data_IF_560006706371
#
_entry.id   IF_560006706371
#
_cell.length_a   1.000
_cell.length_b   1.000
_cell.length_c   1.000
_cell.angle_alpha   90.00
_cell.angle_beta   90.00
_cell.angle_gamma   90.00
#
_symmetry.space_group_name_H-M   'P 1'
#
loop_
_entity.id
_entity.type
_entity.pdbx_description
1 polymer ?
#
# COMPACT_ATOMS: atom_id res chain seq x y z
N UNK A 1 7.14 13.41 13.46
CA UNK A 1 8.28 13.91 12.01
C UNK A 1 6.95 14.02 11.05
N UNK A 2 5.86 12.89 11.13
CA UNK A 2 4.99 13.71 10.54
C UNK A 2 4.24 14.33 11.05
N UNK A 3 3.15 15.76 10.40
CA UNK A 3 2.49 16.71 10.95
C UNK A 3 1.34 16.97 10.46
N UNK A 4 0.85 17.08 10.95
CA UNK A 4 -0.66 17.89 10.15
C UNK A 4 -0.56 18.39 9.03
N UNK A 5 0.35 19.52 8.96
CA UNK A 5 -0.05 20.29 7.41
C UNK A 5 0.99 18.87 6.31
N UNK A 6 1.21 17.95 6.46
CA UNK A 6 1.28 17.32 5.49
C UNK A 6 0.13 16.39 5.45
N UNK A 7 -0.70 15.90 6.49
CA UNK A 7 -1.50 15.03 6.54
C UNK A 7 -2.98 15.89 5.80
N UNK A 8 -3.28 17.61 6.52
CA UNK A 8 -4.42 17.77 6.17
C UNK A 8 -3.80 19.51 6.42
N UNK A 9 -3.18 19.98 4.74
CA UNK A 9 -3.07 21.91 5.10
C UNK A 9 -4.08 21.87 4.59
N UNK A 10 -4.51 23.23 5.05
CA UNK A 10 -5.32 24.05 4.77
C UNK A 10 -4.88 25.39 3.29
N UNK A 11 -3.62 24.91 2.93
CA UNK A 11 -2.87 25.87 2.36
C UNK A 11 -2.06 24.83 1.66
N UNK A 12 -2.25 24.39 0.10
CA UNK A 12 -0.98 24.02 -0.91
C UNK A 12 -0.45 24.90 -1.99
N UNK A 13 1.10 25.10 -2.39
CA UNK A 13 1.69 25.44 -3.30
C UNK A 13 2.50 24.48 -4.46
N UNK A 14 2.10 24.25 -5.48
CA UNK A 14 2.69 23.63 -6.47
C UNK A 14 3.95 24.16 -6.58
N UNK A 15 4.99 24.30 -6.25
CA UNK A 15 6.50 24.70 -7.14
C UNK A 15 6.61 23.87 -8.55
N UNK A 16 6.55 24.38 -9.33
CA UNK A 16 6.93 23.78 -10.96
C UNK A 16 5.53 23.57 -11.40
N UNK A 17 4.39 23.46 -11.23
CA UNK A 17 3.22 23.73 -11.53
C UNK A 17 2.89 23.87 -13.34
N UNK A 18 2.11 23.03 -13.90
CA UNK A 18 1.84 23.84 -15.76
C UNK A 18 0.79 23.15 -16.10
N UNK A 19 0.99 23.77 -16.73
CA UNK A 19 -0.68 23.60 -17.75
C UNK A 19 -0.31 22.22 -18.72
N UNK A 20 0.83 22.04 -18.94
CA UNK A 20 1.19 20.69 -19.45
C UNK A 20 1.01 19.10 -18.35
N UNK A 21 -0.02 18.49 -18.76
CA UNK A 21 -0.46 17.54 -17.88
C UNK A 21 0.48 16.23 -17.94
N UNK A 22 1.27 15.95 -19.04
CA UNK A 22 2.55 15.45 -19.47
C UNK A 22 3.44 15.85 -18.46
N UNK A 23 3.89 17.00 -17.90
CA UNK A 23 4.89 17.28 -16.83
C UNK A 23 4.39 16.79 -15.09
N UNK A 24 5.26 16.65 -14.18
CA UNK A 24 4.90 15.93 -12.94
C UNK A 24 4.38 17.33 -12.51
N UNK A 25 4.45 18.36 -12.67
CA UNK A 25 4.26 19.65 -11.98
C UNK A 25 2.95 20.03 -12.15
N UNK A 26 2.51 19.64 -13.63
CA UNK A 26 1.16 19.97 -14.41
C UNK A 26 0.06 18.83 -14.01
N UNK A 27 0.64 17.85 -13.84
CA UNK A 27 -0.27 16.54 -13.43
C UNK A 27 -0.51 16.43 -12.27
N UNK A 28 0.20 16.90 -10.96
CA UNK A 28 -0.04 17.06 -9.39
C UNK A 28 -1.28 18.02 -9.33
N UNK A 29 -1.14 19.18 -9.97
CA UNK A 29 -1.52 20.86 -9.70
C UNK A 29 -3.02 19.54 -10.20
N UNK A 30 -3.13 19.34 -11.46
CA UNK A 30 -4.96 18.48 -11.59
C UNK A 30 -5.40 17.63 -10.71
N UNK A 31 -4.85 17.01 -10.22
CA UNK A 31 -5.18 15.53 -9.28
C UNK A 31 -5.62 16.57 -7.92
N UNK A 32 -4.80 17.34 -7.51
CA UNK A 32 -5.18 18.44 -6.27
C UNK A 32 -6.26 18.96 -6.53
N UNK A 33 -6.50 19.40 -7.79
CA UNK A 33 -7.80 20.28 -7.61
C UNK A 33 -9.32 19.68 -8.48
N UNK A 34 -8.72 18.59 -8.09
CA UNK A 34 -9.99 17.04 -8.00
C UNK A 34 -10.82 16.87 -6.73
N UNK A 35 -9.93 16.75 -5.87
CA UNK A 35 -10.21 16.54 -4.45
C UNK A 35 -9.94 17.92 -3.45
N UNK A 36 -8.81 18.53 -3.55
CA UNK A 36 -9.04 19.30 -2.55
C UNK A 36 -9.88 20.34 -2.70
N UNK A 37 -10.07 21.41 -1.01
CA UNK A 37 -10.89 21.85 -1.45
C UNK A 37 -10.42 23.57 -0.24
N UNK A 38 -9.16 22.96 0.17
CA UNK A 38 -8.48 24.52 0.66
C UNK A 38 -7.75 25.54 -0.20
N UNK A 39 -6.83 26.35 0.03
CA UNK A 39 -6.30 27.08 -0.80
C UNK A 39 -5.34 26.60 -1.62
N UNK A 40 -4.91 27.07 -2.95
CA UNK A 40 -3.81 26.70 -3.47
C UNK A 40 -3.47 27.19 -4.35
N UNK A 41 -1.98 27.66 -4.39
CA UNK A 41 -1.09 28.34 -4.83
C UNK A 41 -0.17 27.50 -5.88
N UNK A 42 -0.07 28.28 -6.78
CA UNK A 42 1.16 27.91 -8.11
C UNK A 42 2.47 28.27 -7.82
N UNK A 43 3.54 28.05 -7.86
CA UNK A 43 4.75 28.92 -8.05
C UNK A 43 5.62 28.53 -9.53
N UNK A 44 5.08 29.21 -10.72
CA UNK A 44 5.86 29.42 -11.92
C UNK A 44 6.48 30.39 -12.37
N UNK A 45 7.58 30.76 -12.53
CA UNK A 45 7.84 32.36 -12.91
C UNK A 45 8.01 32.81 -14.46
N UNK A 46 6.89 31.62 -15.53
CA UNK A 46 6.95 31.35 -16.55
C UNK A 46 5.31 32.04 -17.06
N UNK A 47 4.16 31.62 -15.91
CA UNK A 47 2.99 31.72 -16.09
C UNK A 47 2.15 32.62 -14.83
N UNK A 48 1.15 33.55 -15.64
CA UNK A 48 0.60 34.08 -14.67
C UNK A 48 -0.71 33.33 -14.40
N UNK A 49 -1.33 32.21 -14.75
CA UNK A 49 -2.29 31.29 -14.94
C UNK A 49 -2.12 30.27 -15.50
N UNK A 50 -2.08 29.37 -14.41
CA UNK A 50 -1.83 27.52 -14.76
C UNK A 50 -3.50 26.85 -13.89
N UNK A 51 -3.56 26.17 -14.96
CA UNK A 51 -4.90 25.78 -14.70
C UNK A 51 -6.20 26.38 -14.13
N UNK A 52 -6.33 27.21 -14.48
CA UNK A 52 -7.05 28.27 -13.34
C UNK A 52 -7.07 29.10 -12.26
N UNK A 53 -5.84 28.36 -11.48
CA UNK A 53 -5.21 28.60 -10.56
C UNK A 53 -4.11 30.06 -10.83
N UNK A 54 -4.37 31.03 -10.19
CA UNK A 54 -3.19 32.08 -9.99
C UNK A 54 -2.13 31.36 -9.75
N UNK A 55 -0.51 31.84 -10.65
CA UNK A 55 0.37 31.69 -10.66
C UNK A 55 1.34 32.88 -9.84
N UNK A 56 1.98 32.56 -8.61
CA UNK A 56 2.96 33.69 -8.41
C UNK A 56 4.30 33.17 -9.34
N UNK A 57 5.21 34.50 -9.26
CA UNK A 57 6.20 34.48 -9.91
C UNK A 57 7.17 34.20 -9.12
N UNK A 58 7.12 34.61 -7.93
CA UNK A 58 8.37 34.75 -6.98
C UNK A 58 7.62 33.96 -5.61
N UNK A 59 8.25 33.99 -4.48
CA UNK A 59 7.83 33.46 -3.43
C UNK A 59 7.28 34.54 -2.44
N UNK A 60 7.49 35.74 -2.81
CA UNK A 60 7.04 36.56 -2.04
C UNK A 60 5.78 36.79 -2.23
N UNK A 61 5.48 36.44 -3.46
CA UNK A 61 3.94 36.81 -4.02
C UNK A 61 2.45 35.51 -3.45
N UNK A 62 3.20 34.38 -2.70
CA UNK A 62 2.42 33.88 -2.17
C UNK A 62 1.95 34.26 -0.85
N UNK A 63 0.76 33.78 0.31
CA UNK A 63 0.33 34.10 1.18
C UNK A 63 1.82 34.38 2.30
N UNK A 64 1.29 34.55 3.49
CA UNK A 64 2.46 34.84 4.77
C UNK A 64 2.25 33.38 5.49
N UNK A 65 1.19 32.47 5.16
CA UNK A 65 1.52 31.23 5.44
C UNK A 65 0.82 30.10 4.76
N UNK A 66 2.28 29.24 4.23
CA UNK A 66 1.63 28.30 3.54
C UNK A 66 2.00 26.72 4.13
N UNK A 67 0.66 25.68 4.15
CA UNK A 67 1.15 24.59 4.86
C UNK A 67 1.94 23.05 4.52
N UNK A 68 1.72 22.82 3.19
CA UNK A 68 2.44 22.00 2.15
C UNK A 68 2.88 22.72 0.71
N UNK A 69 4.26 22.34 0.57
CA UNK A 69 5.03 22.80 -0.84
C UNK A 69 4.75 21.34 -1.58
N UNK A 70 4.30 20.90 -2.42
CA UNK A 70 4.86 19.82 -3.51
C UNK A 70 5.92 20.47 -4.78
N UNK A 71 6.98 19.64 -4.75
CA UNK A 71 7.89 20.52 -5.22
C UNK A 71 8.40 19.13 -6.96
N UNK A 72 8.24 20.09 -7.89
CA UNK A 72 8.40 19.07 -8.78
C UNK A 72 9.31 20.19 -9.80
N UNK A 73 10.48 20.35 -9.43
CA UNK A 73 11.37 21.13 -10.11
C UNK A 73 12.50 20.89 -9.96
N UNK A 74 13.93 20.71 -10.91
CA UNK A 74 15.14 20.51 -10.75
C UNK A 74 15.80 20.16 -9.13
N UNK A 75 16.47 19.45 -9.12
CA UNK A 75 16.98 18.72 -7.68
C UNK A 75 17.90 19.89 -7.31
N UNK A 76 18.73 20.85 -8.10
CA UNK A 76 19.81 21.55 -7.73
C UNK A 76 18.72 23.13 -7.01
N UNK A 77 17.67 23.33 -7.36
CA UNK A 77 17.01 24.28 -7.57
C UNK A 77 16.10 24.62 -5.98
N UNK A 78 15.67 22.95 -5.62
CA UNK A 78 15.22 22.23 -4.30
C UNK A 78 15.68 23.15 -3.06
N UNK A 79 16.65 22.80 -2.34
CA UNK A 79 17.25 23.63 -1.69
C UNK A 79 17.11 25.37 -1.08
N UNK A 80 17.44 25.76 -2.13
CA UNK A 80 17.09 27.24 -2.20
C UNK A 80 15.69 27.59 -1.92
N UNK A 81 14.63 26.97 -2.73
CA UNK A 81 13.33 27.46 -2.88
C UNK A 81 12.68 26.38 -1.15
N UNK A 82 13.39 25.66 -0.47
CA UNK A 82 12.82 24.80 0.81
C UNK A 82 13.25 25.89 2.03
N UNK A 83 14.07 26.47 1.77
CA UNK A 83 14.77 27.71 2.84
C UNK A 83 13.89 28.63 2.73
N UNK A 84 13.56 28.80 1.46
CA UNK A 84 12.74 30.53 1.27
C UNK A 84 11.34 30.36 1.76
N UNK A 85 10.73 28.98 1.61
CA UNK A 85 9.47 28.78 2.38
C UNK A 85 9.07 27.95 3.46
N UNK A 86 10.38 27.90 4.42
CA UNK A 86 10.15 28.18 5.68
C UNK A 86 10.81 29.43 6.33
N UNK A 87 11.83 30.09 5.46
CA UNK A 87 11.35 31.43 5.99
C UNK A 87 10.94 32.57 6.18
N UNK A 88 9.95 32.36 4.69
CA UNK A 88 9.24 33.64 4.82
C UNK A 88 7.73 32.77 4.31
N UNK A 89 7.63 31.91 4.59
CA UNK A 89 6.27 31.39 4.47
C UNK A 89 5.59 30.35 5.49
N UNK A 90 6.52 30.10 6.65
CA UNK A 90 6.55 28.99 8.02
C UNK A 90 5.96 27.75 7.00
N UNK A 91 6.42 27.12 6.05
CA UNK A 91 5.88 26.10 5.26
C UNK A 91 6.46 25.15 5.96
N UNK A 92 6.09 23.87 6.43
CA UNK A 92 6.34 22.69 7.66
C UNK A 92 5.88 21.42 6.86
N UNK A 93 5.40 21.05 5.99
CA UNK A 93 5.69 20.18 5.01
C UNK A 93 5.51 20.16 3.67
N UNK A 94 6.59 19.31 3.03
CA UNK A 94 7.62 19.10 2.25
C UNK A 94 7.31 17.61 1.61
N UNK A 95 6.35 17.83 0.20
CA UNK A 95 6.66 16.76 -0.58
C UNK A 95 7.69 16.67 -1.98
N UNK A 96 8.49 16.66 -2.14
CA UNK A 96 9.30 16.44 -3.51
C UNK A 96 9.57 15.30 -4.55
N UNK A 97 9.05 15.70 -5.41
CA UNK A 97 8.67 14.53 -6.55
C UNK A 97 9.90 14.36 -7.15
N UNK A 98 10.73 15.12 -7.09
CA UNK A 98 11.93 15.63 -8.77
C UNK A 98 12.66 14.29 -7.82
N UNK A 99 13.81 13.64 -8.60
CA UNK A 99 14.87 12.89 -8.94
C UNK A 99 16.14 13.71 -9.09
N UNK A 100 17.44 13.69 -9.26
CA UNK A 100 18.33 13.67 -8.64
C UNK A 100 18.72 14.24 -7.76
N UNK A 101 18.52 13.42 -6.80
CA UNK A 101 19.40 13.63 -5.35
C UNK A 101 20.39 12.60 -5.07
N UNK A 102 20.35 12.07 -3.89
CA UNK A 102 20.74 11.16 -3.54
C UNK A 102 21.60 9.70 -4.50
N UNK A 103 20.70 9.34 -4.80
CA UNK A 103 20.67 8.06 -6.21
C UNK A 103 21.07 8.68 -6.68
N UNK A 104 21.71 9.65 -7.78
CA UNK A 104 21.99 10.31 -8.99
C UNK A 104 23.16 10.02 -8.53
N UNK A 105 24.16 10.93 -7.74
CA UNK A 105 25.58 11.51 -7.53
C UNK A 105 25.81 12.22 -6.27
N UNK A 106 27.24 12.51 -5.61
CA UNK A 106 27.37 12.81 -4.49
C UNK A 106 26.71 14.17 -3.99
N UNK A 107 26.58 15.03 -5.54
CA UNK A 107 25.88 16.69 -5.59
C UNK A 107 24.71 16.38 -4.58
N UNK A 108 23.59 15.92 -5.55
CA UNK A 108 22.40 15.21 -5.43
C UNK A 108 22.36 14.71 -3.97
N UNK A 109 23.29 14.10 -3.20
CA UNK A 109 23.38 13.57 -2.14
C UNK A 109 23.87 15.21 -0.84
N UNK A 110 24.67 16.14 -1.49
CA UNK A 110 24.51 17.16 -0.79
C UNK A 110 22.90 18.03 -0.75
N UNK A 111 22.42 18.02 -1.91
CA UNK A 111 21.18 18.70 -1.94
C UNK A 111 20.11 18.14 -1.33
N UNK A 112 20.56 16.95 -1.07
CA UNK A 112 19.51 16.14 -0.16
C UNK A 112 19.38 16.46 1.78
N UNK A 113 21.22 16.18 2.01
CA UNK A 113 21.62 16.45 3.33
C UNK A 113 20.94 18.13 3.31
N UNK A 114 21.22 18.99 2.87
CA UNK A 114 20.75 20.03 3.13
C UNK A 114 19.36 20.28 3.35
N UNK A 115 18.51 19.69 2.60
CA UNK A 115 16.87 20.09 2.39
C UNK A 115 16.72 19.41 4.15
N UNK A 116 17.23 18.21 4.27
CA UNK A 116 16.94 17.25 5.52
C UNK A 116 17.20 18.52 6.92
N UNK A 117 18.53 19.10 6.60
CA UNK A 117 18.91 20.04 7.74
C UNK A 117 17.54 21.05 8.24
N UNK A 118 17.65 21.83 6.72
CA UNK A 118 16.84 22.83 6.69
C UNK A 118 15.45 22.46 7.44
N UNK A 119 14.52 21.39 7.13
CA UNK A 119 13.08 20.62 7.65
C UNK A 119 13.15 20.86 8.93
N UNK A 120 14.32 19.72 9.36
CA UNK A 120 14.73 19.27 10.94
C UNK A 120 14.90 20.68 11.64
N UNK A 121 15.48 21.41 11.30
CA UNK A 121 15.25 22.34 12.38
C UNK A 121 14.18 23.62 12.27
N UNK A 122 13.34 23.22 10.95
CA UNK A 122 12.15 24.36 11.24
C UNK A 122 11.24 23.47 11.84
N UNK A 123 11.68 22.29 12.66
CA UNK A 123 10.62 20.97 13.22
C UNK A 123 9.31 20.46 11.87
N UNK A 124 10.08 20.67 10.51
CA UNK A 124 8.67 20.08 9.20
C UNK A 124 8.75 18.60 9.45
N UNK A 125 8.72 18.33 8.02
CA UNK A 125 8.15 16.56 7.61
C UNK A 125 8.53 16.86 6.19
N UNK A 126 9.36 15.97 5.94
CA UNK A 126 9.64 15.92 4.22
C UNK A 126 9.47 14.25 3.92
N UNK A 127 8.39 13.90 2.17
CA UNK A 127 8.29 12.88 2.36
C UNK A 127 9.07 13.28 0.92
N UNK A 128 9.99 12.04 0.38
CA UNK A 128 10.71 12.02 -0.53
C UNK A 128 12.69 12.65 0.00
N UNK A 129 12.85 12.98 -1.30
CA UNK A 129 12.77 13.11 -2.43
C UNK A 129 12.61 12.28 -3.43
N UNK A 130 12.53 11.91 -4.89
CA UNK A 130 12.13 11.13 -5.94
C UNK A 130 11.07 9.93 -5.48
N UNK A 131 10.41 10.65 -5.42
CA UNK A 131 9.16 9.97 -4.68
C UNK A 131 7.53 10.58 -5.59
N UNK A 132 6.86 9.48 -5.89
CA UNK A 132 5.46 9.62 -7.00
C UNK A 132 4.39 10.55 -6.00
N UNK A 133 4.77 10.85 -4.86
CA UNK A 133 4.12 11.78 -3.64
C UNK A 133 2.51 11.04 -3.02
N UNK A 134 1.75 11.63 -2.23
CA UNK A 134 1.05 11.09 -1.12
C UNK A 134 -0.73 11.13 -1.64
N UNK A 135 -1.43 9.83 -1.29
CA UNK A 135 -3.05 10.42 -1.48
C UNK A 135 -3.29 9.95 -0.11
N UNK A 136 -4.38 10.90 0.33
CA UNK A 136 -5.42 10.98 1.36
C UNK A 136 -6.58 11.02 1.38
N UNK A 137 -7.32 11.14 2.07
CA UNK A 137 -8.80 11.97 1.82
C UNK A 137 -8.34 13.21 1.64
N UNK A 138 -7.32 13.69 2.11
CA UNK A 138 -7.49 15.28 2.54
C UNK A 138 -7.24 16.00 0.72
N UNK A 139 -6.01 15.33 0.81
CA UNK A 139 -5.49 16.14 -0.90
C UNK A 139 -4.39 14.49 -1.82
N UNK A 140 -4.76 15.09 -3.01
CA UNK A 140 -3.99 13.79 -3.96
C UNK A 140 -2.49 14.62 -4.44
N UNK A 141 -1.71 14.83 -3.74
CA UNK A 141 -0.22 15.29 -3.69
C UNK A 141 0.94 13.95 -4.81
N UNK A 142 0.07 14.26 -6.45
CA UNK A 142 0.49 12.37 -6.71
C UNK A 142 0.85 13.21 -8.05
N UNK A 143 1.70 12.26 -8.90
CA UNK A 143 1.51 12.49 -10.38
C UNK A 143 1.18 11.46 -11.45
N UNK A 144 0.99 10.48 -11.01
CA UNK A 144 0.79 9.13 -11.55
C UNK A 144 -0.92 8.78 -11.48
N UNK A 145 -1.21 8.33 -12.45
CA UNK A 145 -2.77 7.90 -12.62
C UNK A 145 -2.51 6.09 -12.39
N UNK A 146 -3.49 5.09 -11.97
CA UNK A 146 -4.73 5.67 -11.68
C UNK A 146 -4.89 6.42 -10.26
N UNK A 147 -5.55 7.02 -10.06
CA UNK A 147 -5.88 7.38 -8.48
C UNK A 147 -7.27 6.22 -8.14
N UNK A 148 -7.01 6.06 -6.54
CA UNK A 148 -7.76 4.94 -6.18
C UNK A 148 -9.27 6.04 -6.30
N UNK A 149 -10.05 5.16 -5.86
CA UNK A 149 -11.43 5.76 -4.77
C UNK A 149 -10.80 5.22 -3.50
N UNK A 150 -10.60 6.58 -2.51
CA UNK A 150 -10.41 5.80 -1.15
C UNK A 150 -11.50 5.24 -0.22
N UNK A 151 -11.17 4.47 0.30
CA UNK A 151 -12.03 3.94 1.26
C UNK A 151 -11.54 3.68 3.11
N UNK A 152 -12.26 4.02 4.16
CA UNK A 152 -11.61 4.34 5.14
C UNK A 152 -11.43 2.63 5.67
N UNK A 153 -12.18 2.03 4.84
CA UNK A 153 -11.89 0.24 5.78
C UNK A 153 -10.38 -0.07 4.35
N UNK A 154 -10.04 0.98 3.57
CA UNK A 154 -9.10 0.19 2.65
C UNK A 154 -7.51 0.04 3.16
N UNK A 155 -6.85 -0.27 2.34
CA UNK A 155 -5.09 0.01 3.21
C UNK A 155 -4.38 0.95 2.83
N UNK A 156 -3.68 1.12 4.46
CA UNK A 156 -3.02 2.35 3.90
C UNK A 156 -1.14 1.41 3.90
N UNK A 157 -1.16 1.88 2.33
CA UNK A 157 0.13 1.39 1.31
C UNK A 157 1.32 2.36 1.59
N UNK A 158 2.27 2.24 2.45
CA UNK A 158 3.78 2.64 1.93
C UNK A 158 4.41 2.37 1.30
N UNK A 159 5.40 2.65 0.37
CA UNK A 159 6.11 2.42 -0.73
C UNK A 159 7.32 3.15 -0.56
N UNK A 160 8.93 2.46 -0.45
CA UNK A 160 10.24 3.70 -0.65
C UNK A 160 10.01 3.07 -2.57
N UNK A 161 9.18 2.54 -3.58
CA UNK A 161 9.53 2.56 -5.05
C UNK A 161 8.38 3.07 -5.15
N UNK A 162 8.53 4.31 -5.78
CA UNK A 162 6.80 4.59 -7.19
C UNK A 162 6.67 3.49 -8.17
N UNK A 163 7.13 2.71 -8.86
CA UNK A 163 7.01 2.27 -9.67
C UNK A 163 6.16 1.25 -8.83
N UNK A 164 6.95 0.57 -8.43
CA UNK A 164 5.58 -0.89 -6.97
C UNK A 164 4.71 0.19 -7.07
N UNK A 165 4.72 0.97 -6.81
CA UNK A 165 3.09 1.27 -5.89
C UNK A 165 2.67 1.39 -6.82
N UNK A 166 2.50 2.15 -8.63
CA UNK A 166 1.60 2.25 -9.27
C UNK A 166 0.86 0.81 -9.96
N UNK A 167 1.99 -0.32 -9.69
CA UNK A 167 1.49 -1.36 -10.41
C UNK A 167 0.49 -1.84 -9.04
N UNK A 168 0.69 -1.57 -7.84
CA UNK A 168 -0.28 -2.27 -6.75
C UNK A 168 -1.48 -1.41 -7.33
N UNK A 169 -1.56 -0.04 -7.41
CA UNK A 169 -2.79 0.61 -7.75
C UNK A 169 -3.38 0.29 -8.96
N UNK A 170 -2.79 -0.06 -10.10
CA UNK A 170 -3.48 -0.47 -11.18
C UNK A 170 -3.95 -2.05 -10.63
N UNK A 171 -3.14 -3.09 -10.28
CA UNK A 171 -3.53 -4.51 -10.27
C UNK A 171 -4.33 -4.42 -9.33
N UNK A 172 -4.37 -4.01 -8.26
CA UNK A 172 -4.91 -3.88 -6.67
C UNK A 172 -6.48 -3.87 -7.34
N UNK A 173 -7.16 -2.91 -7.50
CA UNK A 173 -8.08 -2.37 -8.40
C UNK A 173 -8.63 -3.65 -8.84
N UNK A 174 -8.17 -4.20 -9.54
CA UNK A 174 -9.35 -5.41 -10.40
C UNK A 174 -9.43 -6.65 -9.24
N UNK A 175 -8.56 -6.64 -8.06
CA UNK A 175 -8.30 -8.05 -6.90
C UNK A 175 -9.72 -7.43 -6.05
N UNK A 176 -9.91 -6.45 -5.92
CA UNK A 176 -10.99 -6.04 -4.98
C UNK A 176 -10.50 -5.04 -3.96
N UNK A 177 -9.06 -4.83 -4.09
CA UNK A 177 -7.84 -4.11 -3.22
C UNK A 177 -8.96 -2.65 -3.45
N UNK A 178 -8.95 -2.13 -1.86
CA UNK A 178 -9.61 -0.71 -1.76
C UNK A 178 -8.41 -0.06 -0.80
N UNK A 179 -7.78 1.41 -1.12
CA UNK A 179 -6.75 2.13 -0.34
C UNK A 179 -7.52 2.90 0.53
N UNK A 180 -6.82 3.44 1.89
CA UNK A 180 -7.25 4.10 2.76
C UNK A 180 -6.07 5.66 2.54
N UNK A 181 -4.99 5.40 2.39
CA UNK A 181 -3.75 6.14 2.41
C UNK A 181 -2.83 5.60 1.44
N UNK A 182 -2.12 6.27 0.49
CA UNK A 182 -0.83 6.04 -0.27
C UNK A 182 0.36 7.07 0.43
N UNK A 183 1.65 6.25 0.76
CA UNK A 183 2.95 7.29 0.74
C UNK A 183 3.77 6.71 0.06
N UNK A 184 4.23 7.41 -0.88
CA UNK A 184 5.54 6.98 -1.47
C UNK A 184 6.63 7.62 -0.69
N UNK A 185 7.62 7.05 -0.32
CA UNK A 185 8.85 7.46 0.56
C UNK A 185 9.83 8.21 -0.06
N UNK A 186 9.80 7.34 -1.47
CA UNK A 186 11.02 7.75 -1.97
C UNK A 186 12.61 7.35 -1.77
N UNK A 187 13.35 8.14 -1.80
CA UNK A 187 14.52 7.98 -1.33
C UNK A 187 14.45 7.97 0.28
N UNK A 188 13.46 8.56 0.85
CA UNK A 188 13.19 8.53 2.35
C UNK A 188 14.81 8.88 3.42
N UNK A 189 15.05 10.58 2.80
CA UNK A 189 15.91 11.06 3.04
C UNK A 189 15.77 11.34 4.20
N UNK A 190 14.08 12.07 5.02
CA UNK A 190 14.29 12.65 6.59
C UNK A 190 12.61 11.65 6.87
N UNK A 191 11.67 10.96 5.98
CA UNK A 191 10.53 9.89 6.72
C UNK A 191 10.61 8.81 5.60
N UNK A 192 10.82 7.90 6.46
CA UNK A 192 11.17 6.16 5.65
C UNK A 192 9.55 5.72 5.60
N UNK A 193 9.92 4.47 5.59
CA UNK A 193 8.59 3.44 6.11
C UNK A 193 8.42 3.50 7.09
N UNK A 194 9.34 3.65 8.43
CA UNK A 194 9.35 3.06 9.58
C UNK A 194 8.85 4.56 10.58
N UNK A 195 9.19 5.41 9.80
CA UNK A 195 8.76 6.50 10.33
C UNK A 195 6.63 7.03 9.94
N UNK A 196 6.73 6.31 8.81
CA UNK A 196 5.23 6.63 8.20
C UNK A 196 4.64 5.29 9.10
N UNK A 197 4.71 4.38 9.61
CA UNK A 197 4.05 3.36 10.22
C UNK A 197 3.74 3.19 11.93
N UNK A 198 5.13 4.15 12.37
CA UNK A 198 4.69 5.10 13.29
C UNK A 198 3.66 6.03 13.36
N UNK A 199 3.62 6.31 12.48
CA UNK A 199 2.97 7.44 12.73
C UNK A 199 1.41 7.18 12.75
N UNK A 200 1.18 6.11 12.03
CA UNK A 200 -0.21 5.49 11.46
C UNK A 200 -0.38 4.27 13.18
N UNK A 201 0.59 4.19 13.68
CA UNK A 201 0.24 3.62 14.60
C UNK A 201 0.00 4.41 16.35
N UNK A 202 0.74 5.67 16.12
CA UNK A 202 0.71 6.41 17.39
C UNK A 202 -0.95 6.79 17.50
N UNK A 203 -1.14 7.28 15.96
CA UNK A 203 -2.78 7.96 15.45
C UNK A 203 -3.41 6.87 15.40
N UNK A 204 -3.20 5.86 15.85
CA UNK A 204 -4.31 4.99 15.41
C UNK A 204 -5.99 5.12 16.25
N UNK A 205 -7.09 5.21 15.79
CA UNK A 205 -7.99 5.03 16.17
C UNK A 205 -8.89 3.74 15.44
N UNK A 206 -9.38 2.75 17.02
CA UNK A 206 -10.15 1.76 16.34
C UNK A 206 -10.98 1.43 15.43
N UNK A 207 -12.03 2.80 15.48
CA UNK A 207 -13.50 2.77 14.96
C UNK A 207 -13.37 3.22 13.50
N UNK A 208 -12.25 3.89 13.20
CA UNK A 208 -11.72 4.56 12.08
C UNK A 208 -10.64 4.44 11.23
N UNK A 209 -9.12 3.84 11.78
CA UNK A 209 -8.03 3.72 11.05
C UNK A 209 -8.35 2.75 10.42
N UNK A 210 -7.49 2.72 9.90
CA UNK A 210 -7.40 1.16 8.62
C UNK A 210 -7.13 0.02 9.63
N UNK A 211 -6.78 -1.32 9.09
CA UNK A 211 -6.97 -2.18 10.07
C UNK A 211 -5.37 -2.96 8.96
N UNK A 212 -5.33 -2.07 7.77
CA UNK A 212 -4.62 -3.57 6.64
C UNK A 212 -3.61 -2.14 6.44
N UNK A 213 -2.44 -2.71 6.27
CA UNK A 213 -1.17 -2.09 6.02
C UNK A 213 -0.05 -2.64 5.35
N UNK A 214 0.13 -2.21 3.96
CA UNK A 214 1.28 -2.45 3.05
C UNK A 214 2.20 -2.00 2.60
N UNK A 215 3.72 -2.86 2.90
CA UNK A 215 4.60 -1.99 2.60
C UNK A 215 6.10 -2.14 1.83
N UNK A 216 6.30 -2.10 0.70
CA UNK A 216 7.49 -2.18 0.25
C UNK A 216 8.79 -1.54 0.56
N UNK A 217 9.81 -2.10 1.12
CA UNK A 217 10.43 -1.56 1.90
C UNK A 217 12.00 -2.11 1.04
N UNK A 218 13.12 -1.30 0.73
CA UNK A 218 13.96 -1.32 -0.41
C UNK A 218 15.07 -1.21 1.03
N UNK A 219 15.49 -0.16 2.16
CA UNK A 219 16.20 -0.70 3.49
C UNK A 219 15.33 -0.13 4.29
N UNK A 220 15.88 -0.78 5.58
CA UNK A 220 15.37 -0.61 7.32
C UNK A 220 16.39 0.05 7.70
N UNK A 221 16.49 1.02 8.04
CA UNK A 221 17.07 2.36 8.88
C UNK A 221 16.95 1.74 10.07
N UNK A 222 16.00 1.75 10.76
CA UNK A 222 15.66 1.43 11.76
C UNK A 222 14.70 0.03 12.31
N UNK A 223 15.44 -0.88 12.67
CA UNK A 223 14.59 -2.07 12.75
C UNK A 223 13.88 -2.03 13.92
N UNK A 224 14.35 -1.66 15.00
CA UNK A 224 13.77 -1.76 16.36
C UNK A 224 12.38 -0.68 16.29
N UNK A 225 12.67 0.47 15.84
CA UNK A 225 11.51 0.98 15.63
C UNK A 225 10.34 0.56 14.39
N UNK A 226 10.79 -0.16 13.42
CA UNK A 226 9.94 -1.12 12.79
C UNK A 226 9.08 -1.79 13.63
N UNK A 227 10.10 -3.35 14.33
CA UNK A 227 9.22 -4.13 14.91
C UNK A 227 8.28 -3.63 16.32
N UNK A 228 8.30 -2.13 16.47
CA UNK A 228 7.77 -1.61 18.01
C UNK A 228 6.64 -1.44 17.56
N UNK A 229 6.37 -0.42 17.04
CA UNK A 229 5.13 0.13 15.69
C UNK A 229 4.31 -1.35 14.75
N UNK A 230 5.01 -1.92 14.55
CA UNK A 230 4.58 -3.27 13.47
C UNK A 230 3.86 -3.94 14.54
N UNK A 231 4.57 -4.44 15.83
CA UNK A 231 3.70 -5.16 16.84
C UNK A 231 2.68 -4.74 17.48
N UNK A 232 2.92 -3.44 18.04
CA UNK A 232 1.56 -2.86 18.13
C UNK A 232 0.43 -2.81 17.33
N UNK A 233 0.68 -2.34 16.25
CA UNK A 233 -0.61 -2.22 15.28
C UNK A 233 -1.23 -3.62 15.47
N UNK A 234 -0.04 -4.36 15.06
CA UNK A 234 -1.25 -5.78 14.64
C UNK A 234 -1.61 -6.21 16.35
N UNK A 235 -1.15 -6.23 17.60
CA UNK A 235 -1.91 -6.11 18.59
C UNK A 235 -3.09 -5.57 18.76
N UNK A 236 -3.05 -4.17 18.17
CA UNK A 236 -4.66 -3.37 17.74
C UNK A 236 -5.86 -4.57 16.91
N UNK A 237 -4.85 -5.06 16.58
CA UNK A 237 -5.76 -5.97 15.39
C UNK A 237 -5.38 -5.41 14.03
N UNK A 238 -4.40 -4.96 13.51
CA UNK A 238 -4.39 -4.70 12.38
C UNK A 238 -3.69 -5.77 11.26
N UNK A 239 -3.57 -5.86 10.06
CA UNK A 239 -2.92 -7.15 9.47
C UNK A 239 -1.66 -6.20 8.91
N UNK A 240 -0.34 -6.80 9.05
CA UNK A 240 1.03 -6.11 7.88
C UNK A 240 1.63 -7.13 6.41
N UNK A 241 1.48 -6.34 5.63
CA UNK A 241 1.94 -7.57 4.63
C UNK A 241 2.99 -6.67 3.94
N UNK A 242 4.19 -6.68 4.03
CA UNK A 242 5.31 -6.04 3.55
C UNK A 242 6.54 -6.94 1.99
N UNK A 243 6.67 -6.73 1.44
CA UNK A 243 7.85 -6.82 0.47
C UNK A 243 9.29 -6.38 1.24
N UNK A 244 10.33 -6.87 1.49
CA UNK A 244 12.19 -6.37 1.55
C UNK A 244 12.30 -7.00 -0.09
N UNK A 245 12.71 -5.91 -0.34
CA UNK A 245 13.53 -5.66 -1.89
C UNK A 245 15.33 -6.27 -1.95
N UNK A 246 16.03 -7.05 -2.79
CA UNK A 246 17.06 -7.32 -2.25
C UNK A 246 17.88 -8.43 -1.75
N UNK A 247 16.70 -9.53 -2.17
CA UNK A 247 16.79 -10.77 -0.69
C UNK A 247 18.10 -11.12 -0.90
N UNK A 248 18.54 -11.67 -2.36
CA UNK A 248 19.64 -12.91 -2.60
C UNK A 248 20.96 -11.26 -2.69
N UNK A 249 22.39 -12.19 -3.01
CA UNK A 249 23.19 -11.00 -3.06
C UNK A 249 23.58 -10.20 -4.52
N UNK A 250 22.43 -11.23 -5.42
CA UNK A 250 22.54 -10.93 -6.39
C UNK A 250 21.27 -9.24 -6.83
N UNK A 251 20.33 -9.50 -5.95
CA UNK A 251 19.33 -8.45 -5.43
C UNK A 251 19.98 -7.49 -4.82
N UNK A 252 20.87 -7.52 -3.45
CA UNK A 252 21.36 -6.82 -3.13
C UNK A 252 22.25 -5.45 -3.29
N UNK A 253 23.11 -6.42 -4.84
CA UNK A 253 23.74 -5.71 -5.50
C UNK A 253 23.28 -4.94 -6.10
N UNK A 254 22.21 -5.28 -6.87
CA UNK A 254 21.40 -4.59 -7.79
C UNK A 254 20.89 -3.09 -6.88
N UNK A 255 19.98 -3.09 -5.86
CA UNK A 255 19.36 -2.64 -4.96
C UNK A 255 20.46 -1.29 -4.67
N UNK A 256 22.01 -2.06 -4.27
CA UNK A 256 22.83 -0.71 -3.65
C UNK A 256 23.08 -0.08 -4.90
N UNK A 257 22.87 -0.65 -5.99
CA UNK A 257 23.33 0.11 -7.46
C UNK A 257 22.33 1.02 -7.79
N UNK A 258 20.75 0.93 -7.29
CA UNK A 258 19.62 1.66 -7.73
C UNK A 258 19.91 2.74 -6.66
N UNK A 259 19.75 2.37 -4.91
CA UNK A 259 19.37 3.24 -4.15
C UNK A 259 20.42 3.83 -3.12
N UNK A 260 21.56 3.66 -3.56
CA UNK A 260 22.68 3.26 -2.54
C UNK A 260 22.51 2.94 -1.09
N UNK A 261 21.37 2.18 -0.86
CA UNK A 261 20.70 1.51 0.48
C UNK A 261 22.13 0.34 1.22
N UNK A 262 22.62 0.21 1.83
CA UNK A 262 23.22 -0.64 2.98
C UNK A 262 22.58 -2.05 2.89
N UNK A 263 23.17 -3.40 2.25
CA UNK A 263 22.65 -4.40 2.58
C UNK A 263 22.47 -5.36 3.85
N UNK A 264 21.58 -5.72 4.23
CA UNK A 264 20.67 -6.50 5.53
C UNK A 264 20.60 -7.50 5.25
N UNK A 265 20.86 -8.23 5.88
CA UNK A 265 21.21 -9.50 5.90
C UNK A 265 19.53 -10.28 6.01
N UNK A 266 19.18 -11.28 4.67
CA UNK A 266 18.04 -11.57 4.82
C UNK A 266 17.26 -12.62 5.61
N UNK A 267 17.97 -13.26 6.34
CA UNK A 267 17.93 -14.22 7.37
C UNK A 267 17.06 -13.03 8.55
N UNK A 268 18.34 -11.60 8.62
CA UNK A 268 17.60 -10.82 10.04
C UNK A 268 16.49 -10.21 9.73
N UNK A 269 16.05 -10.04 8.31
CA UNK A 269 14.55 -9.48 8.39
C UNK A 269 13.64 -10.23 7.86
N UNK A 270 13.63 -11.87 8.17
CA UNK A 270 12.79 -12.52 7.90
C UNK A 270 12.65 -12.96 9.45
N UNK A 271 13.47 -13.12 10.65
CA UNK A 271 13.08 -13.02 11.65
C UNK A 271 12.50 -11.81 12.65
N UNK A 272 12.81 -10.95 11.82
CA UNK A 272 12.51 -9.04 12.32
C UNK A 272 10.96 -9.52 12.20
N UNK A 273 10.54 -9.57 10.30
CA UNK A 273 9.19 -9.72 10.04
C UNK A 273 8.39 -10.82 10.96
N UNK A 274 9.08 -11.92 11.06
CA UNK A 274 8.06 -12.71 12.07
C UNK A 274 7.93 -12.71 13.46
N UNK A 275 8.54 -11.77 14.00
CA UNK A 275 8.94 -11.29 14.95
C UNK A 275 7.46 -10.35 15.75
N UNK A 276 7.49 -9.42 14.24
CA UNK A 276 6.79 -8.51 14.18
C UNK A 276 5.66 -8.95 13.68
N UNK A 277 5.11 -9.83 13.18
CA UNK A 277 3.72 -10.52 12.90
C UNK A 277 3.97 -9.58 11.54
N UNK A 278 4.16 -9.61 10.77
CA UNK A 278 4.57 -9.23 9.27
C UNK A 278 4.51 -10.32 8.49
N UNK A 279 3.68 -9.99 7.78
CA UNK A 279 2.97 -11.58 6.55
C UNK A 279 4.12 -10.74 5.05
N UNK A 280 5.37 -11.43 5.55
CA UNK A 280 6.49 -11.32 4.10
C UNK A 280 5.99 -12.11 2.67
N UNK A 281 6.03 -11.18 1.81
CA UNK A 281 5.69 -11.15 0.63
C UNK A 281 7.13 -11.36 -0.27
N UNK A 282 7.02 -11.93 -1.42
CA UNK A 282 8.13 -11.97 -2.21
C UNK A 282 8.00 -11.31 -3.77
N UNK A 283 6.62 -11.31 -4.11
CA UNK A 283 6.13 -10.69 -5.49
C UNK A 283 4.99 -9.72 -4.99
N UNK A 284 4.91 -8.53 -6.16
CA UNK A 284 4.22 -7.77 -6.16
C UNK A 284 2.73 -7.68 -6.32
N UNK A 285 2.25 -8.93 -6.97
CA UNK A 285 1.15 -9.49 -7.24
C UNK A 285 1.03 -10.10 -6.31
N UNK A 286 2.01 -10.82 -5.10
CA UNK A 286 1.67 -11.92 -3.61
C UNK A 286 1.32 -10.51 -3.01
N UNK A 287 1.96 -9.76 -2.64
CA UNK A 287 1.48 -8.40 -1.78
C UNK A 287 0.23 -8.21 -2.22
N UNK A 288 -0.36 -7.30 -3.43
CA UNK A 288 -1.73 -7.54 -3.50
C UNK A 288 -2.68 -8.05 -3.50
N UNK A 289 -2.45 -9.48 -3.67
CA UNK A 289 -3.13 -10.48 -3.73
C UNK A 289 -3.57 -10.65 -1.59
N UNK A 290 -2.89 -10.84 -1.18
CA UNK A 290 -2.09 -11.04 0.19
C UNK A 290 -3.01 -9.57 0.74
N UNK A 291 -3.56 -8.48 0.32
CA UNK A 291 -3.65 -7.54 0.75
C UNK A 291 -5.12 -7.34 0.28
N UNK A 292 -5.86 -8.23 -0.62
CA UNK A 292 -6.89 -8.21 -0.71
C UNK A 292 -7.71 -9.27 0.22
N UNK A 293 -7.21 -10.33 0.40
CA UNK A 293 -7.48 -11.62 1.41
C UNK A 293 -7.61 -11.06 2.57
N UNK A 294 -6.49 -9.84 3.32
CA UNK A 294 -6.74 -9.40 4.04
C UNK A 294 -8.17 -8.54 4.23
N UNK A 295 -8.47 -8.12 3.62
CA UNK A 295 -9.89 -7.47 3.52
C UNK A 295 -10.91 -7.93 3.48
N UNK A 296 -10.96 -9.05 3.10
CA UNK A 296 -11.91 -10.13 3.47
C UNK A 296 -12.33 -10.32 4.82
N UNK A 297 -13.88 -11.05 4.52
CA UNK A 297 -14.16 -11.09 6.29
C UNK A 297 -13.37 -12.14 6.80
N UNK A 298 -12.68 -12.47 8.17
CA UNK A 298 -12.35 -13.09 9.57
C UNK A 298 -13.17 -14.25 9.41
N UNK A 299 -12.10 -14.84 8.65
CA UNK A 299 -11.96 -16.63 8.65
C UNK A 299 -12.36 -17.14 10.09
N UNK A 300 -13.26 -17.83 10.27
CA UNK A 300 -13.49 -18.54 11.83
C UNK A 300 -13.55 -20.06 11.53
N UNK A 301 -12.71 -20.65 12.37
CA UNK A 301 -12.18 -21.99 12.19
C UNK A 301 -11.13 -22.73 10.98
N UNK A 302 -10.72 -23.44 11.56
CA UNK A 302 -9.72 -24.33 10.61
C UNK A 302 -9.55 -25.26 9.47
N UNK A 303 -10.95 -25.87 9.37
CA UNK A 303 -11.21 -26.38 7.83
C UNK A 303 -11.91 -25.45 6.80
N UNK A 304 -12.04 -25.94 5.85
CA UNK A 304 -12.46 -25.25 4.48
C UNK A 304 -13.01 -25.59 3.36
N UNK A 305 -14.24 -25.73 2.48
CA UNK A 305 -14.84 -26.35 1.74
C UNK A 305 -14.18 -25.68 0.39
N UNK A 306 -13.71 -26.30 -0.60
CA UNK A 306 -13.16 -25.82 -2.21
C UNK A 306 -14.30 -25.89 -2.91
N UNK A 307 -14.83 -25.15 -3.82
CA UNK A 307 -16.08 -25.00 -4.68
C UNK A 307 -15.27 -24.81 -6.46
N UNK A 308 -15.77 -25.35 -7.42
CA UNK A 308 -14.95 -25.22 -8.51
C UNK A 308 -15.72 -26.12 -9.57
N UNK A 309 -15.54 -25.68 -10.76
CA UNK A 309 -16.28 -25.91 -11.96
C UNK A 309 -14.70 -26.38 -12.66
N UNK A 310 -13.82 -26.89 -11.84
CA UNK A 310 -12.64 -27.28 -12.71
C UNK A 310 -11.91 -28.33 -11.67
N UNK A 311 -11.85 -29.32 -12.23
CA UNK A 311 -10.78 -30.31 -10.81
C UNK A 311 -9.59 -29.99 -11.03
N UNK A 312 -8.64 -29.71 -11.55
CA UNK A 312 -6.93 -29.43 -11.46
C UNK A 312 -6.50 -28.45 -10.96
N UNK A 313 -7.18 -26.93 -11.51
CA UNK A 313 -7.25 -26.19 -10.25
C UNK A 313 -7.19 -26.20 -8.99
N UNK A 314 -8.84 -27.32 -8.79
CA UNK A 314 -9.39 -27.53 -7.25
C UNK A 314 -7.84 -28.62 -6.18
N UNK A 315 -7.74 -29.64 -6.98
CA UNK A 315 -6.45 -30.67 -6.70
C UNK A 315 -5.14 -29.44 -5.88
N UNK A 316 -4.62 -28.57 -7.16
CA UNK A 316 -3.51 -27.65 -6.82
C UNK A 316 -4.05 -26.37 -5.32
N UNK A 317 -5.03 -26.04 -5.29
CA UNK A 317 -5.79 -25.31 -4.32
C UNK A 317 -5.92 -25.96 -3.02
N UNK A 318 -6.29 -27.11 -2.96
CA UNK A 318 -6.53 -28.00 -1.78
C UNK A 318 -5.02 -28.24 -1.59
N UNK A 319 -4.16 -28.83 -2.14
CA UNK A 319 -2.52 -28.97 -1.71
C UNK A 319 -1.68 -27.99 -0.55
N UNK A 320 -2.09 -26.83 -1.64
CA UNK A 320 -1.54 -25.42 -1.20
C UNK A 320 -2.32 -25.38 0.43
N UNK A 321 -3.43 -25.56 0.52
CA UNK A 321 -4.31 -24.69 1.57
C UNK A 321 -3.77 -26.06 2.51
N UNK A 322 -3.46 -27.58 2.43
CA UNK A 322 -3.13 -29.10 3.27
C UNK A 322 -1.75 -28.26 3.64
N UNK A 323 -1.13 -27.64 2.90
CA UNK A 323 0.44 -27.80 3.46
C UNK A 323 0.13 -26.53 4.41
N UNK A 324 -0.68 -25.45 3.90
CA UNK A 324 -0.96 -24.30 4.72
C UNK A 324 -1.37 -24.60 6.29
N UNK A 325 -1.78 -26.47 6.48
CA UNK A 325 -2.32 -26.33 7.96
C UNK A 325 -4.07 -25.84 7.84
N UNK A 326 -4.45 -25.66 6.63
CA UNK A 326 -6.15 -25.86 6.82
C UNK A 326 -6.26 -27.07 6.13
N UNK A 327 -7.17 -27.31 7.04
CA UNK A 327 -7.76 -28.99 6.81
C UNK A 327 -9.25 -28.92 5.64
N UNK A 328 -9.12 -29.36 4.67
CA UNK A 328 -10.17 -29.73 3.87
C UNK A 328 -11.02 -31.14 3.88
N UNK A 329 -11.62 -30.83 5.17
CA UNK A 329 -12.37 -32.66 5.26
C UNK A 329 -13.73 -32.61 4.15
N UNK A 330 -13.36 -33.83 4.39
CA UNK A 330 -14.73 -34.87 3.27
C UNK A 330 -16.36 -34.27 4.16
N UNK A 331 -16.87 -33.85 2.78
CA UNK A 331 -18.33 -33.60 2.86
C UNK A 331 -19.20 -34.79 2.77
N UNK A 332 -19.79 -35.45 3.29
CA UNK A 332 -20.85 -36.87 3.31
C UNK A 332 -22.11 -36.43 4.42
N UNK A 333 -23.07 -37.72 3.73
CA UNK A 333 -23.99 -37.60 4.40
C UNK A 333 -25.28 -36.98 3.88
N UNK A 334 -26.74 -36.81 4.16
CA UNK A 334 -27.82 -37.08 3.71
C UNK A 334 -27.93 -35.47 2.72
N UNK A 335 -27.16 -34.64 3.60
CA UNK A 335 -26.99 -32.96 2.94
C UNK A 335 -26.16 -32.87 1.78
N UNK A 336 -24.93 -33.65 1.56
CA UNK A 336 -23.97 -34.04 0.64
C UNK A 336 -24.85 -34.41 -0.64
N UNK A 337 -25.65 -35.84 -0.56
CA UNK A 337 -26.62 -36.54 -1.52
C UNK A 337 -27.38 -35.25 -1.80
N UNK A 338 -28.54 -34.87 -0.96
CA UNK A 338 -29.06 -33.70 -1.42
C UNK A 338 -28.67 -32.53 -2.35
N UNK A 339 -27.52 -31.90 -2.22
CA UNK A 339 -26.50 -31.27 -3.06
C UNK A 339 -26.42 -32.15 -4.31
N UNK A 340 -25.70 -33.22 -4.68
CA UNK A 340 -25.55 -34.10 -5.30
C UNK A 340 -26.48 -34.29 -6.47
N UNK A 341 -27.92 -34.47 -5.95
CA UNK A 341 -28.82 -34.58 -6.64
C UNK A 341 -29.29 -33.63 -7.24
N UNK A 342 -29.17 -32.40 -7.43
CA UNK A 342 -28.90 -31.24 -7.69
C UNK A 342 -28.18 -30.60 -8.52
N UNK A 343 -27.21 -30.96 -8.84
CA UNK A 343 -25.73 -30.78 -9.27
C UNK A 343 -26.20 -31.68 -10.67
N UNK A 344 -25.02 -31.61 -11.70
CA UNK A 344 -25.25 -32.16 -13.13
C UNK A 344 -24.72 -33.65 -13.21
N UNK A 345 -25.20 -34.64 -13.34
CA UNK A 345 -24.65 -35.59 -13.38
C UNK A 345 -23.36 -35.93 -13.84
N UNK A 346 -22.41 -36.50 -12.95
CA UNK A 346 -20.75 -36.55 -13.12
C UNK A 346 -19.78 -35.42 -12.17
N UNK A 347 -20.97 -34.67 -11.36
CA UNK A 347 -19.90 -33.55 -10.15
C UNK A 347 -19.85 -34.02 -9.42
N UNK A 348 -19.01 -33.62 -8.53
CA UNK A 348 -18.45 -34.31 -6.94
C UNK A 348 -18.65 -33.39 -5.80
N UNK A 349 -19.01 -33.84 -4.78
CA UNK A 349 -19.49 -32.92 -3.76
C UNK A 349 -18.57 -33.48 -2.19
N UNK A 350 -17.66 -34.46 -2.67
CA UNK A 350 -16.93 -34.79 -1.56
C UNK A 350 -16.10 -33.45 -0.81
N UNK A 351 -15.96 -32.73 -1.27
CA UNK A 351 -14.43 -31.20 -1.30
C UNK A 351 -13.25 -32.01 -1.55
N UNK A 352 -13.10 -31.29 -2.51
CA UNK A 352 -13.89 -30.26 -3.47
C UNK A 352 -14.87 -30.60 -3.73
N UNK A 353 -16.08 -29.67 -3.50
CA UNK A 353 -17.13 -29.96 -4.39
C UNK A 353 -16.79 -28.80 -6.40
N UNK A 354 -17.07 -29.84 -6.87
CA UNK A 354 -16.83 -29.73 -8.22
C UNK A 354 -18.00 -30.06 -9.03
N UNK A 355 -18.65 -28.85 -9.47
CA UNK A 355 -20.01 -29.12 -10.45
C UNK A 355 -19.52 -28.59 -11.64
N UNK A 356 -18.54 -29.45 -12.08
CA UNK A 356 -18.00 -29.43 -14.00
C UNK A 356 -17.74 -28.30 -14.66
N UNK A 357 -17.26 -28.31 -16.02
CA UNK A 357 -16.50 -27.20 -16.39
C UNK A 357 -18.00 -26.42 -17.53
N UNK A 358 -18.89 -27.59 -17.48
CA UNK A 358 -20.13 -27.17 -18.17
C UNK A 358 -21.79 -26.59 -17.43
N UNK A 359 -20.59 -26.54 -16.21
CA UNK A 359 -21.90 -25.94 -14.76
C UNK A 359 -21.83 -24.72 -15.57
N UNK A 360 -23.21 -24.06 -14.79
CA UNK A 360 -24.11 -22.80 -14.86
C UNK A 360 -23.48 -21.93 -13.64
N UNK A 361 -24.08 -20.55 -13.63
CA UNK A 361 -24.13 -19.64 -12.22
C UNK A 361 -25.14 -20.32 -11.35
N UNK A 362 -26.34 -20.91 -11.69
CA UNK A 362 -27.09 -21.52 -11.16
C UNK A 362 -26.35 -23.08 -10.00
N UNK A 363 -25.72 -23.65 -11.02
CA UNK A 363 -25.00 -24.84 -10.02
C UNK A 363 -23.97 -23.98 -8.96
N UNK A 364 -23.44 -23.06 -8.88
CA UNK A 364 -22.34 -22.12 -8.55
C UNK A 364 -23.16 -21.90 -7.51
N UNK A 365 -24.47 -21.12 -7.31
CA UNK A 365 -25.11 -20.86 -6.31
C UNK A 365 -26.28 -21.85 -5.64
N UNK A 366 -26.44 -23.01 -6.46
CA UNK A 366 -26.73 -24.29 -5.81
C UNK A 366 -25.33 -24.94 -4.71
N UNK A 367 -24.04 -24.64 -5.32
CA UNK A 367 -23.04 -25.37 -4.63
C UNK A 367 -22.56 -24.61 -3.37
N UNK A 368 -23.06 -23.03 -3.27
CA UNK A 368 -22.87 -21.75 -2.41
C UNK A 368 -24.26 -22.29 -1.01
N UNK A 369 -25.06 -22.33 -1.43
CA UNK A 369 -26.11 -22.60 -0.17
C UNK A 369 -26.40 -23.19 0.43
N UNK A 370 -25.82 -24.67 0.28
CA UNK A 370 -25.44 -25.83 1.26
C UNK A 370 -24.32 -25.66 1.91
N UNK A 371 -23.69 -25.40 1.31
CA UNK A 371 -21.98 -25.29 1.88
C UNK A 371 -22.15 -24.59 3.38
N UNK A 372 -22.62 -23.57 3.30
CA UNK A 372 -23.18 -22.66 4.75
C UNK A 372 -24.39 -23.34 5.87
N UNK A 373 -25.07 -24.08 5.12
CA UNK A 373 -25.82 -25.10 6.49
C UNK A 373 -25.71 -26.42 6.65
N UNK A 374 -24.61 -27.13 6.11
CA UNK A 374 -24.04 -27.81 5.98
C UNK A 374 -22.71 -27.68 6.73
N UNK A 375 -21.90 -27.06 7.06
CA UNK A 375 -21.54 -26.51 7.91
C UNK A 375 -21.40 -25.79 9.19
N UNK A 376 -22.47 -26.07 9.66
CA UNK A 376 -22.97 -24.97 10.43
C UNK A 376 -23.31 -25.98 12.02
N UNK A 377 -23.17 -26.87 12.12
CA UNK A 377 -24.18 -28.04 13.35
C UNK A 377 -22.79 -28.56 13.99
N UNK A 378 -21.42 -28.15 13.78
CA UNK A 378 -20.60 -28.87 14.96
C UNK A 378 -19.29 -27.91 14.89
N UNK A 379 -19.05 -26.55 15.04
CA UNK A 379 -17.90 -25.49 14.64
C UNK A 379 -18.44 -24.50 13.93
N UNK A 380 -17.78 -23.30 13.98
CA UNK A 380 -17.83 -22.53 13.21
C UNK A 380 -16.87 -22.52 11.74
N UNK A 381 -16.99 -22.65 10.70
CA UNK A 381 -16.80 -22.42 9.68
C UNK A 381 -17.23 -21.22 8.56
N UNK A 382 -16.05 -21.18 7.71
CA UNK A 382 -16.71 -19.99 6.10
C UNK A 382 -16.20 -20.39 4.74
N UNK A 383 -17.01 -20.19 3.98
CA UNK A 383 -16.57 -20.00 2.07
C UNK A 383 -16.18 -19.05 1.88
N UNK A 384 -14.91 -19.02 0.98
CA UNK A 384 -14.16 -18.45 0.35
C UNK A 384 -14.32 -18.72 -1.51
N UNK A 385 -13.87 -17.63 -2.32
CA UNK A 385 -14.00 -17.92 -3.68
C UNK A 385 -12.27 -17.78 -3.94
N UNK A 386 -12.43 -19.02 -4.75
CA UNK A 386 -11.00 -19.35 -5.20
C UNK A 386 -10.19 -18.28 -5.71
N UNK A 387 -8.95 -18.16 -5.50
CA UNK A 387 -8.13 -16.74 -6.54
C UNK A 387 -7.00 -17.89 -7.36
N UNK A 388 -6.88 -17.38 -8.35
CA UNK A 388 -5.67 -17.35 -9.55
C UNK A 388 -4.61 -17.96 -8.92
N UNK A 389 -4.35 -18.05 -7.56
CA UNK A 389 -2.80 -18.53 -7.18
C UNK A 389 -3.31 -19.12 -5.77
N UNK A 390 -3.15 -20.56 -5.10
CA UNK A 390 -3.15 -21.26 -4.55
C UNK A 390 -2.19 -21.26 -3.59
N UNK A 391 -0.99 -20.87 -3.33
CA UNK A 391 0.58 -20.63 -2.97
C UNK A 391 0.16 -19.19 -1.97
N UNK A 392 -0.71 -18.08 -2.75
CA UNK A 392 -0.73 -17.09 -1.74
C UNK A 392 -1.79 -17.21 -0.92
N UNK A 393 -2.65 -17.93 -0.98
CA UNK A 393 -3.89 -18.35 0.21
C UNK A 393 -3.42 -18.70 1.59
N UNK A 394 -2.59 -19.82 1.22
CA UNK A 394 -1.47 -20.92 1.93
C UNK A 394 -0.89 -19.98 3.28
N UNK A 395 -0.41 -19.02 2.60
CA UNK A 395 0.51 -18.19 3.72
C UNK A 395 -0.49 -17.47 4.83
N UNK A 396 -1.59 -16.93 4.04
CA UNK A 396 -2.54 -16.25 5.05
C UNK A 396 -2.93 -16.73 6.06
N UNK A 397 -3.38 -18.49 5.50
CA UNK A 397 -4.28 -18.37 6.97
C UNK A 397 -3.64 -19.68 7.82
N UNK A 398 -2.01 -19.63 7.41
CA UNK A 398 -1.10 -19.94 8.58
C UNK A 398 -1.37 -18.61 10.19
N UNK A 399 -1.00 -17.28 9.39
CA UNK A 399 -1.03 -16.56 10.25
C UNK A 399 -2.79 -16.17 11.17
N UNK A 400 -4.15 -16.50 10.83
CA UNK A 400 -4.97 -16.85 11.45
C UNK A 400 -4.90 -18.11 12.17
N UNK A 401 -5.01 -19.37 12.20
CA UNK A 401 -5.38 -20.39 12.67
C UNK A 401 -4.19 -20.38 14.31
N UNK A 402 -3.35 -19.49 13.85
CA UNK A 402 -2.26 -19.83 14.59
C UNK A 402 -2.21 -18.44 16.11
N UNK A 403 -3.63 -17.74 16.14
CA UNK A 403 -3.44 -16.67 17.13
C UNK A 403 -5.16 -17.11 17.58
#
# INVERSE_FOLDING_TARGET
MINEQLINPQSIVVVGGSNDLQKPGGKILHNILECYRGEIFVLNPKQDLVQGVKSCKEIKELPTEVDLAVIAIPAKFCPAIVKELIQKKDTKAFIIISAGFGEENEQGAQYEREIVELVNKAGGCLIGPNCIGVINHHHHSIFTEPIPMLDPSGADFISGSGATAVFILETGVGLGLKFNSIFSVGNSAQTGVEDVLAYLDETFDPDKSSKIKLLYIESIKDPDKLLRHANSLVNKGCKIAAIKSGRSEAGMRAAQSHTGAMASSDMAVDALFKKAGIIRCHGRLELATVAAVCMAKELKGENMAVITHAGGPAVMLTDSLAQGGIQIPTIEGPKAEQLQAKLFEGSSVSNPIDFLSTGTAEQLVLSLMPAKKILTKSTPWQSSLAARDSSLFVKYTKYYIRR
#
